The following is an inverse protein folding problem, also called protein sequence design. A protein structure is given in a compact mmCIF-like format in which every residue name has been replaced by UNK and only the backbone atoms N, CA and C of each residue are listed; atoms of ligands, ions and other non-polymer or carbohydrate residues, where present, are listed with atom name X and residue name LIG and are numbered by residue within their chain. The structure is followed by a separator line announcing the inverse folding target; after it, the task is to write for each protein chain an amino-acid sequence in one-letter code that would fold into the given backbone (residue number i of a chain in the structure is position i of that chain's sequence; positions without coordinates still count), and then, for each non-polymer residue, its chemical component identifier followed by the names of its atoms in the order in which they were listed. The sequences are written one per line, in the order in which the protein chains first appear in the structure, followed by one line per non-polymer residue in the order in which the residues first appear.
data_IF_083295475225
#
_entry.id   IF_083295475225
#
_cell.length_a   1.000
_cell.length_b   1.000
_cell.length_c   1.000
_cell.angle_alpha   90.00
_cell.angle_beta   90.00
_cell.angle_gamma   90.00
#
_symmetry.space_group_name_H-M   'P 1'
#
loop_
_entity.id
_entity.type
_entity.pdbx_description
1 polymer ?
#
# COMPACT_ATOMS: atom_id res chain seq x y z
N UNK A 1 3.95 12.71 -8.65
CA UNK A 1 3.48 11.94 -7.39
C UNK A 1 4.36 11.48 -6.33
N UNK A 2 4.11 11.42 -5.38
CA UNK A 2 4.66 10.32 -4.47
C UNK A 2 4.36 9.08 -4.14
N UNK A 3 5.53 8.51 -4.22
CA UNK A 3 5.82 6.78 -4.09
C UNK A 3 6.57 6.21 -3.66
N UNK A 4 6.44 6.25 -1.95
CA UNK A 4 7.66 5.68 -1.07
C UNK A 4 7.34 4.35 -1.45
N UNK A 5 8.81 3.19 -1.17
CA UNK A 5 8.63 2.23 -1.27
C UNK A 5 8.95 1.96 1.02
N UNK A 6 8.37 1.53 1.42
CA UNK A 6 8.37 1.25 3.09
C UNK A 6 8.48 -0.28 3.14
N UNK A 7 9.91 -0.57 3.66
CA UNK A 7 9.89 -1.26 4.61
C UNK A 7 9.52 -1.41 6.10
N UNK A 8 8.83 -2.70 6.29
CA UNK A 8 8.50 -2.38 8.12
C UNK A 8 9.49 -3.34 8.58
N UNK A 9 10.28 -3.00 10.01
CA UNK A 9 10.94 -3.53 10.45
C UNK A 9 11.93 -4.47 9.86
N UNK A 10 12.75 -3.94 9.15
CA UNK A 10 13.78 -4.84 8.49
C UNK A 10 14.74 -5.30 9.20
N UNK A 11 14.90 -6.38 9.04
CA UNK A 11 16.18 -6.78 10.51
C UNK A 11 18.02 -6.70 9.51
N UNK A 12 17.87 -6.82 8.31
CA UNK A 12 19.56 -6.75 7.89
C UNK A 12 19.64 -5.45 7.68
N UNK A 13 20.84 -4.89 7.82
CA UNK A 13 21.18 -3.96 7.24
C UNK A 13 21.36 -3.88 5.43
N UNK A 14 22.01 -4.73 5.12
CA UNK A 14 22.09 -5.44 3.83
C UNK A 14 20.76 -5.50 2.55
N UNK A 15 19.75 -5.85 3.42
CA UNK A 15 18.48 -6.12 2.69
C UNK A 15 17.94 -4.22 2.28
N UNK A 16 18.14 -3.64 3.10
CA UNK A 16 18.38 -2.12 2.49
C UNK A 16 18.81 -1.74 1.54
N UNK A 17 20.02 -1.98 1.78
CA UNK A 17 20.68 -1.44 0.79
C UNK A 17 20.58 -1.85 -0.36
N UNK A 18 20.50 -3.66 -0.78
CA UNK A 18 19.94 -3.76 -1.87
C UNK A 18 18.55 -3.13 -2.06
N UNK A 19 17.67 -2.99 -1.25
CA UNK A 19 16.38 -1.90 -1.77
C UNK A 19 16.63 -1.00 -2.62
N UNK A 20 17.43 0.11 -1.40
CA UNK A 20 18.16 1.10 -2.20
C UNK A 20 18.56 1.29 -3.43
N UNK A 21 19.14 0.07 -3.40
CA UNK A 21 20.00 0.12 -5.25
C UNK A 21 18.78 -0.73 -6.30
N UNK A 22 18.13 -1.65 -5.35
CA UNK A 22 16.83 -2.31 -6.64
C UNK A 22 15.68 -0.71 -7.01
N UNK A 23 15.68 0.11 -6.08
CA UNK A 23 14.82 1.36 -6.17
C UNK A 23 15.62 1.77 -7.11
N UNK A 24 16.61 2.67 -6.90
CA UNK A 24 17.97 3.54 -7.91
C UNK A 24 17.55 3.08 -9.10
N UNK A 25 17.86 1.67 -9.03
CA UNK A 25 18.29 1.04 -10.82
C UNK A 25 16.57 1.25 -11.65
N UNK A 26 15.93 1.43 -10.79
CA UNK A 26 14.14 1.40 -11.63
C UNK A 26 13.83 3.08 -11.36
N UNK A 27 14.49 3.97 -11.17
CA UNK A 27 13.94 5.25 -10.98
C UNK A 27 13.24 5.82 -9.46
N UNK A 28 13.20 4.78 -8.73
CA UNK A 28 12.22 5.17 -7.13
C UNK A 28 13.13 5.75 -6.33
N UNK A 29 12.87 6.17 -5.63
CA UNK A 29 13.84 7.78 -5.09
C UNK A 29 13.29 7.65 -3.51
N UNK A 30 11.85 7.38 -3.08
CA UNK A 30 11.23 7.77 -2.15
C UNK A 30 11.70 5.83 -0.97
N UNK A 31 12.46 6.14 0.07
CA UNK A 31 12.59 5.01 0.69
C UNK A 31 12.01 5.36 2.07
N UNK A 32 11.02 4.82 3.03
CA UNK A 32 10.75 5.00 4.57
C UNK A 32 11.26 3.39 4.99
N UNK A 33 11.51 3.93 6.21
CA UNK A 33 11.75 2.43 7.34
C UNK A 33 10.47 2.69 8.38
N UNK A 34 10.45 1.75 8.81
CA UNK A 34 9.30 1.75 9.88
C UNK A 34 9.48 0.96 10.78
N UNK A 35 10.17 1.21 12.48
CA UNK A 35 10.60 0.47 13.63
C UNK A 35 11.41 -0.30 13.38
N UNK A 36 12.83 0.36 12.67
CA UNK A 36 13.99 -0.62 12.85
C UNK A 36 14.83 0.78 12.82
N UNK A 37 16.32 0.45 13.23
CA UNK A 37 17.78 1.34 13.39
C UNK A 37 18.80 0.46 12.25
N UNK A 38 18.23 -0.67 11.50
CA UNK A 38 19.39 -1.32 10.81
C UNK A 38 19.95 -0.43 9.55
N UNK A 39 19.16 0.76 9.26
CA UNK A 39 19.86 2.04 8.17
C UNK A 39 20.89 2.26 8.90
N UNK A 40 21.31 2.59 10.00
CA UNK A 40 22.58 3.28 10.61
C UNK A 40 23.47 2.30 10.52
N UNK A 41 23.11 0.85 10.38
CA UNK A 41 24.58 -0.04 10.26
C UNK A 41 25.19 0.17 8.43
N UNK A 42 26.88 0.16 8.97
CA UNK A 42 27.25 0.39 7.60
C UNK A 42 27.52 -0.40 6.59
N UNK A 43 26.94 -1.29 7.05
CA UNK A 43 26.33 -2.67 5.94
C UNK A 43 25.31 -2.31 5.25
N UNK A 44 24.67 -1.22 5.49
CA UNK A 44 23.57 -1.31 4.85
C UNK A 44 24.27 0.24 3.42
N UNK A 45 24.59 1.03 3.68
CA UNK A 45 25.20 2.04 3.00
C UNK A 45 26.43 1.16 2.14
N UNK A 46 27.28 0.29 2.67
CA UNK A 46 28.24 -0.80 1.67
C UNK A 46 27.64 -1.64 0.65
N UNK A 47 26.18 -2.30 0.90
CA UNK A 47 25.15 -2.74 -0.32
C UNK A 47 24.40 -1.73 -0.88
N UNK A 48 24.47 -0.94 -0.77
CA UNK A 48 23.36 -0.08 -1.37
C UNK A 48 24.26 0.37 -2.82
N UNK A 49 25.70 1.07 -2.80
CA UNK A 49 26.43 0.74 -4.16
C UNK A 49 26.24 1.97 -5.07
N UNK A 50 26.42 3.24 -4.96
CA UNK A 50 25.44 4.14 -5.83
C UNK A 50 24.20 3.94 -5.31
N UNK A 51 23.51 3.81 -4.48
CA UNK A 51 22.35 4.62 -3.90
C UNK A 51 22.35 5.23 -2.64
N UNK A 52 23.46 5.87 -2.38
CA UNK A 52 23.86 6.77 -0.91
C UNK A 52 22.49 7.40 -0.83
N UNK A 53 22.64 8.00 -2.00
CA UNK A 53 21.51 8.93 -1.79
C UNK A 53 20.29 8.93 -1.38
N UNK A 54 19.67 7.77 -1.22
CA UNK A 54 18.09 7.45 -1.59
C UNK A 54 18.55 6.33 0.31
N UNK A 55 19.66 6.57 0.55
CA UNK A 55 20.31 6.37 2.50
C UNK A 55 20.01 7.36 2.89
N UNK A 56 20.39 8.61 2.34
CA UNK A 56 20.97 9.95 2.67
C UNK A 56 19.17 10.35 2.84
N UNK A 57 18.61 10.14 2.56
CA UNK A 57 17.50 10.74 2.54
C UNK A 57 15.86 10.02 2.83
N UNK A 58 16.13 8.55 3.25
CA UNK A 58 15.30 7.60 3.70
C UNK A 58 14.77 8.72 4.85
N UNK A 59 13.28 8.45 5.65
CA UNK A 59 12.93 8.68 6.15
C UNK A 59 12.25 7.75 7.37
N UNK A 60 12.29 7.71 8.60
CA UNK A 60 11.70 6.86 9.74
C UNK A 60 10.52 6.95 10.68
N UNK A 61 10.18 6.06 10.46
CA UNK A 61 8.78 6.30 11.09
C UNK A 61 8.80 5.22 12.26
N UNK A 62 7.75 5.17 13.03
CA UNK A 62 7.95 4.62 14.55
C UNK A 62 6.69 3.16 14.08
N UNK A 63 5.73 3.87 13.34
CA UNK A 63 4.91 2.86 13.16
C UNK A 63 4.09 3.03 11.71
N UNK A 64 3.76 1.85 11.09
CA UNK A 64 3.38 1.79 10.04
C UNK A 64 2.29 3.00 9.28
N UNK A 65 1.25 3.05 10.33
CA UNK A 65 0.47 3.93 10.86
C UNK A 65 0.49 5.33 9.87
N UNK A 66 1.94 5.93 11.04
CA UNK A 66 2.65 7.33 10.79
C UNK A 66 3.34 6.99 9.43
N UNK A 67 3.58 6.29 8.64
CA UNK A 67 4.45 6.23 7.34
C UNK A 67 3.64 6.21 6.08
N UNK A 68 1.96 6.21 6.48
CA UNK A 68 0.86 6.25 5.51
C UNK A 68 0.01 7.24 5.46
N UNK A 69 0.35 7.35 6.81
CA UNK A 69 -0.73 9.11 7.22
C UNK A 69 -0.86 10.10 5.72
N UNK A 70 0.07 10.29 5.03
CA UNK A 70 -0.03 11.14 3.48
C UNK A 70 -0.04 9.95 2.51
N UNK A 71 -0.58 8.90 2.55
CA UNK A 71 -0.71 8.09 1.68
C UNK A 71 -1.96 7.64 1.00
N UNK A 72 -2.49 8.20 -0.61
CA UNK A 72 -3.95 7.93 -0.41
C UNK A 72 -4.68 6.95 -0.71
N UNK A 73 -3.36 5.99 -1.19
CA UNK A 73 -3.65 4.58 -2.00
C UNK A 73 -2.48 3.34 -1.83
N UNK A 74 -2.63 2.55 -0.64
CA UNK A 74 -1.45 1.71 -0.26
C UNK A 74 -1.66 0.15 -0.51
N UNK A 75 -0.42 -0.56 -1.20
CA UNK A 75 -0.15 -1.75 -1.64
C UNK A 75 0.60 -2.21 -0.61
N UNK A 76 0.22 -3.71 0.03
CA UNK A 76 1.11 -4.63 0.81
C UNK A 76 1.67 -5.77 -0.05
N UNK A 77 2.78 -6.07 0.40
CA UNK A 77 3.25 -7.54 -0.49
C UNK A 77 3.32 -8.42 0.69
N UNK A 78 2.92 -9.79 0.28
CA UNK A 78 2.79 -11.26 1.21
C UNK A 78 3.43 -12.41 0.19
N UNK A 79 4.14 -12.93 1.19
CA UNK A 79 4.46 -14.53 0.56
C UNK A 79 3.48 -14.81 0.60
N UNK A 80 2.44 -15.33 1.41
CA UNK A 80 1.19 -16.33 2.31
C UNK A 80 -0.07 -15.91 1.96
N UNK A 81 -0.89 -16.65 1.63
CA UNK A 81 -2.49 -16.29 1.26
C UNK A 81 -2.69 -16.81 3.08
N UNK A 82 -2.47 -15.47 3.79
CA UNK A 82 -3.11 -15.83 5.51
C UNK A 82 -4.71 -15.51 5.22
N UNK A 83 -5.37 -15.21 4.81
CA UNK A 83 -6.49 -15.32 4.73
C UNK A 83 -7.79 -15.93 3.55
N UNK A 84 -8.55 -16.82 4.22
CA UNK A 84 -9.15 -17.31 3.04
C UNK A 84 -10.26 -16.86 2.02
N UNK A 85 -10.47 -15.25 2.56
CA UNK A 85 -10.86 -14.37 1.66
C UNK A 85 -10.25 -12.91 1.30
N UNK A 86 -8.83 -13.02 1.13
CA UNK A 86 -8.36 -11.90 0.32
C UNK A 86 -7.83 -12.15 -0.77
N UNK A 87 -8.46 -11.02 -1.42
CA UNK A 87 -7.95 -11.06 -2.85
C UNK A 87 -6.12 -11.00 -3.02
N UNK A 88 -5.44 -11.32 -3.46
CA UNK A 88 -3.87 -11.39 -4.07
C UNK A 88 -3.72 -10.71 -5.45
N UNK A 89 -3.60 -9.69 -5.63
CA UNK A 89 -3.09 -9.23 -6.89
C UNK A 89 -1.70 -9.55 -7.43
N UNK A 90 -1.50 -10.25 -8.75
CA UNK A 90 0.10 -10.48 -9.04
C UNK A 90 0.46 -8.96 -9.54
N UNK A 91 1.96 -9.03 -9.75
CA UNK A 91 2.68 -8.18 -9.64
C UNK A 91 2.28 -7.03 -10.71
N UNK A 92 2.00 -7.88 -11.94
CA UNK A 92 1.20 -7.42 -13.22
C UNK A 92 -0.17 -7.01 -12.94
N UNK A 93 -1.04 -7.22 -11.87
CA UNK A 93 -2.15 -6.50 -12.11
C UNK A 93 -2.03 -5.51 -10.96
N UNK A 94 -0.67 -5.41 -9.98
CA UNK A 94 -0.17 -4.21 -9.43
C UNK A 94 -0.61 -3.13 -10.04
N UNK A 95 0.69 -3.49 -11.56
CA UNK A 95 1.07 -2.26 -12.51
C UNK A 95 -0.49 -1.37 -12.74
N UNK A 96 -1.27 -2.16 -13.51
CA UNK A 96 -2.68 -2.17 -14.09
C UNK A 96 -3.36 -1.25 -13.51
N UNK A 97 -3.65 -1.51 -11.98
CA UNK A 97 -3.71 -0.82 -10.88
C UNK A 97 -3.67 0.55 -10.43
N UNK A 98 -2.28 0.37 -10.30
CA UNK A 98 -1.58 1.48 -10.28
C UNK A 98 -1.45 2.63 -11.12
N UNK A 99 -1.24 2.17 -12.70
CA UNK A 99 -1.43 3.03 -13.80
C UNK A 99 -2.95 4.21 -13.43
N UNK A 100 -4.00 3.22 -13.69
CA UNK A 100 -5.47 3.65 -13.51
C UNK A 100 -5.19 4.61 -12.24
N UNK A 101 -4.99 4.36 -10.49
CA UNK A 101 -4.76 5.31 -9.43
C UNK A 101 -4.25 6.16 -9.63
N UNK A 102 -3.26 6.41 -10.21
CA UNK A 102 -2.12 7.72 -10.44
C UNK A 102 -2.85 8.76 -11.16
N UNK A 103 -4.11 8.30 -12.22
CA UNK A 103 -4.91 9.50 -12.60
C UNK A 103 -5.59 10.14 -11.71
N UNK A 104 -5.82 9.92 -10.64
CA UNK A 104 -6.89 10.57 -9.52
C UNK A 104 -6.60 10.66 -8.67
N UNK A 105 -5.68 9.57 -7.83
CA UNK A 105 -4.43 9.62 -6.09
C UNK A 105 -3.63 10.99 -6.39
N UNK A 106 -2.83 11.15 -5.39
CA UNK A 106 -1.80 11.93 -5.18
C UNK A 106 -0.51 11.45 -4.67
N UNK A 107 -1.37 10.11 -3.55
CA UNK A 107 0.14 9.73 -3.38
C UNK A 107 -0.25 7.83 -3.31
N UNK A 108 0.72 7.15 -3.36
CA UNK A 108 0.42 5.80 -3.13
C UNK A 108 2.10 5.35 -2.97
N UNK A 109 1.67 4.24 -1.86
CA UNK A 109 3.13 3.53 -1.10
C UNK A 109 2.82 1.78 -1.82
N UNK A 110 4.03 1.58 -1.51
CA UNK A 110 4.71 -0.19 -1.33
C UNK A 110 4.75 -0.36 -0.70
N UNK A 111 4.19 -1.61 0.17
CA UNK A 111 4.89 -1.94 1.12
C UNK A 111 5.12 -3.38 1.60
N UNK A 112 6.70 -3.15 2.56
CA UNK A 112 6.92 -4.81 2.56
C UNK A 112 7.19 -4.82 4.11
N UNK A 113 7.06 -6.40 4.42
CA UNK A 113 7.62 -6.94 6.00
C UNK A 113 8.50 -7.32 6.20
N UNK A 114 8.93 -7.56 7.09
CA UNK A 114 9.73 -8.63 7.58
C UNK A 114 10.22 -9.54 6.84
N UNK A 115 11.95 -10.31 6.87
CA UNK A 115 12.31 -11.05 6.46
C UNK A 115 11.79 -12.63 6.53
N UNK A 116 11.52 -12.95 7.51
CA UNK A 116 11.16 -13.96 8.60
C UNK A 116 9.70 -14.32 8.59
N UNK A 117 8.46 -12.65 9.04
CA UNK A 117 7.63 -12.90 9.36
C UNK A 117 6.69 -12.24 8.30
N UNK A 118 7.14 -11.39 7.84
CA UNK A 118 6.02 -10.61 6.85
C UNK A 118 5.40 -9.36 7.71
N UNK A 119 4.47 -8.76 7.11
CA UNK A 119 3.84 -8.06 8.08
C UNK A 119 2.70 -8.49 8.84
N UNK A 120 2.46 -8.19 10.11
CA UNK A 120 1.12 -8.84 11.04
C UNK A 120 -0.26 -8.34 10.22
N UNK A 121 -1.06 -9.17 10.55
CA UNK A 121 -2.51 -9.36 10.48
C UNK A 121 -2.94 -7.27 10.58
N UNK A 122 -2.51 -7.28 11.43
CA UNK A 122 -2.88 -5.70 12.02
C UNK A 122 -1.90 -4.62 11.11
N UNK A 123 -0.82 -5.26 10.41
CA UNK A 123 -0.50 -3.95 9.64
C UNK A 123 -0.84 -4.03 7.34
N UNK A 124 -1.44 -5.48 7.41
CA UNK A 124 -2.31 -5.57 6.44
C UNK A 124 -3.49 -5.54 6.61
N UNK A 125 -4.38 -5.18 7.87
CA UNK A 125 -5.83 -4.19 7.85
C UNK A 125 -5.61 -2.85 7.37
N UNK A 126 -3.82 -2.40 7.76
CA UNK A 126 -3.89 -1.01 7.46
C UNK A 126 -3.88 -0.44 5.85
N UNK A 127 -3.54 -1.60 4.58
CA UNK A 127 -3.28 -1.14 3.47
C UNK A 127 -4.95 -1.28 2.63
N UNK A 128 -4.67 -0.79 1.40
CA UNK A 128 -5.91 -1.25 0.45
C UNK A 128 -5.69 -2.31 -0.18
N UNK A 129 -4.66 -2.83 -0.79
CA UNK A 129 -4.83 -4.20 -1.80
C UNK A 129 -3.38 -4.89 -1.28
N UNK A 130 -3.55 -6.57 -1.39
CA UNK A 130 -2.61 -7.19 -1.11
C UNK A 130 -1.74 -7.96 -2.37
N UNK A 131 -0.85 -8.15 -2.40
CA UNK A 131 0.21 -8.53 -3.51
C UNK A 131 0.99 -9.18 -3.05
N UNK A 132 0.67 -10.30 -3.79
CA UNK A 132 2.19 -11.46 -4.16
C UNK A 132 2.77 -12.21 -5.27
N UNK A 133 3.55 -12.13 -5.39
CA UNK A 133 4.81 -12.67 -6.26
C UNK A 133 4.39 -14.16 -6.28
N UNK A 134 3.99 -14.88 -7.37
CA UNK A 134 3.77 -16.00 -7.55
C UNK A 134 4.94 -16.52 -7.76
N UNK A 135 5.11 -17.76 -7.18
CA UNK A 135 6.49 -18.13 -6.77
C UNK A 135 6.14 -20.08 -6.99
N UNK A 136 7.38 -20.66 -7.06
CA UNK A 136 7.06 -22.04 -7.50
C UNK A 136 6.98 -23.06 -6.55
N UNK A 137 6.01 -23.98 -6.48
CA UNK A 137 5.07 -24.51 -5.23
C UNK A 137 6.34 -24.95 -4.08
N UNK A 138 7.61 -25.29 -4.15
CA UNK A 138 8.35 -25.95 -3.08
C UNK A 138 9.16 -24.58 -2.52
N UNK A 139 9.29 -23.37 -2.94
CA UNK A 139 9.99 -21.98 -2.03
C UNK A 139 8.80 -21.29 -1.54
N UNK A 140 9.34 -20.75 -0.49
CA UNK A 140 8.60 -20.20 0.30
C UNK A 140 8.45 -18.76 0.41
N UNK A 141 9.59 -18.33 0.18
CA UNK A 141 9.74 -16.58 -0.05
C UNK A 141 10.82 -16.24 -0.69
N UNK A 142 11.06 -15.11 -1.42
CA UNK A 142 11.59 -14.33 -2.10
C UNK A 142 12.66 -13.28 -0.82
N UNK A 143 14.24 -12.86 -1.23
CA UNK A 143 14.74 -12.18 0.04
C UNK A 143 14.14 -10.70 0.00
N UNK A 144 14.44 -10.14 0.81
CA UNK A 144 13.24 -8.67 0.74
C UNK A 144 14.05 -8.32 -0.27
N UNK A 145 15.66 -7.84 -0.73
CA UNK A 145 16.03 -7.01 -1.80
C UNK A 145 15.62 -7.22 -3.12
N UNK A 146 15.51 -8.71 -2.97
CA UNK A 146 14.81 -9.07 -4.17
C UNK A 146 13.59 -9.18 -4.86
N UNK A 147 12.32 -9.15 -3.39
CA UNK A 147 10.91 -8.64 -3.87
C UNK A 147 11.03 -7.14 -4.73
N UNK A 148 11.95 -6.61 -3.55
CA UNK A 148 12.09 -4.68 -4.26
C UNK A 148 12.15 -4.57 -5.74
N UNK A 149 13.18 -5.60 -5.98
CA UNK A 149 13.73 -5.27 -7.22
C UNK A 149 12.67 -5.85 -7.78
N UNK A 150 12.13 -7.20 -7.91
CA UNK A 150 10.52 -7.41 -8.86
C UNK A 150 9.63 -6.53 -8.98
N UNK A 151 9.86 -5.94 -7.63
CA UNK A 151 8.47 -4.82 -7.78
C UNK A 151 8.74 -3.41 -8.61
N UNK A 152 9.94 -3.14 -8.05
CA UNK A 152 10.66 -2.00 -9.07
C UNK A 152 10.71 -2.00 -10.58
N UNK A 153 11.09 -3.15 -10.90
CA UNK A 153 11.09 -3.80 -12.17
C UNK A 153 9.45 -3.58 -12.64
N UNK A 154 8.76 -4.46 -12.53
CA UNK A 154 7.23 -4.51 -13.13
C UNK A 154 6.96 -3.30 -12.81
N UNK A 155 6.94 -2.08 -11.91
CA UNK A 155 6.52 -0.81 -11.49
C UNK A 155 7.34 0.26 -12.14
N UNK A 156 8.17 -0.08 -12.82
CA UNK A 156 9.26 1.44 -13.45
C UNK A 156 8.02 1.91 -15.15
N UNK A 157 7.27 1.28 -14.91
CA UNK A 157 6.20 2.34 -16.17
C UNK A 157 5.88 3.59 -15.53
N UNK A 158 5.04 3.39 -14.07
CA UNK A 158 5.26 4.28 -13.21
C UNK A 158 5.83 5.66 -13.32
N UNK A 159 7.07 5.49 -13.49
CA UNK A 159 7.98 6.88 -13.58
C UNK A 159 8.05 7.74 -15.20
N UNK A 160 7.25 6.69 -16.06
CA UNK A 160 7.47 7.04 -17.32
C UNK A 160 6.09 8.02 -17.68
N UNK A 161 4.98 7.76 -17.11
CA UNK A 161 3.60 8.42 -17.12
C UNK A 161 3.60 9.90 -16.38
N UNK A 162 3.77 11.02 -17.17
CA UNK A 162 3.17 12.26 -16.45
C UNK A 162 2.14 12.23 -16.01
N UNK A 163 1.77 12.05 -15.12
CA UNK A 163 0.39 11.62 -13.94
C UNK A 163 -0.15 13.20 -14.50
N UNK A 164 -1.53 13.43 -14.79
CA UNK A 164 -1.95 14.53 -14.78
C UNK A 164 -2.26 14.80 -13.58
N UNK A 165 -1.69 16.46 -13.50
CA UNK A 165 -1.88 16.60 -11.79
C UNK A 165 -3.79 16.99 -11.33
N UNK A 166 -3.71 15.92 -9.97
CA UNK A 166 -5.12 15.68 -9.69
C UNK A 166 -5.56 17.05 -9.34
N UNK A 167 -7.27 16.85 -9.90
CA UNK A 167 -7.96 18.17 -9.37
C UNK A 167 -7.76 18.76 -8.09
N UNK A 168 -7.36 19.77 -7.79
CA UNK A 168 -7.69 20.15 -5.92
C UNK A 168 -9.15 19.52 -5.73
N UNK A 169 -8.74 18.32 -4.71
CA UNK A 169 -10.20 18.20 -3.77
C UNK A 169 -9.71 16.46 -4.33
N UNK A 170 -9.35 16.16 -5.17
CA UNK A 170 -9.47 14.49 -5.44
C UNK A 170 -8.55 13.80 -4.50
N UNK A 171 -7.56 14.67 -4.14
CA UNK A 171 -6.67 13.87 -2.75
C UNK A 171 -7.44 13.14 -1.44
N UNK A 172 -7.53 12.11 -1.33
CA UNK A 172 -7.98 11.66 0.00
C UNK A 172 -9.73 11.32 -0.19
N UNK A 173 -9.93 10.86 -1.47
CA UNK A 173 -11.04 10.55 -1.80
C UNK A 173 -11.90 9.28 -1.41
N UNK A 174 -10.43 8.41 -1.55
CA UNK A 174 -10.71 6.74 -1.18
C UNK A 174 -10.63 6.73 0.47
N UNK A 175 -9.82 7.11 1.26
CA UNK A 175 -9.75 7.20 2.35
C UNK A 175 -11.27 8.13 3.26
N UNK A 176 -11.30 8.90 2.70
CA UNK A 176 -12.94 9.58 2.98
C UNK A 176 -14.30 8.72 2.95
N UNK A 177 -13.83 7.92 1.67
CA UNK A 177 -14.76 6.91 1.33
C UNK A 177 -15.16 5.69 2.53
N UNK A 178 -13.34 4.99 2.32
CA UNK A 178 -13.24 3.80 3.48
C UNK A 178 -14.21 4.42 4.74
N UNK A 179 -13.84 5.29 5.47
CA UNK A 179 -13.97 5.91 6.78
C UNK A 179 -15.54 6.01 7.01
N UNK A 180 -16.29 5.95 5.96
CA UNK A 180 -17.75 6.32 5.75
C UNK A 180 -18.15 5.04 5.50
N UNK A 181 -17.89 3.90 5.18
CA UNK A 181 -18.09 2.61 4.86
C UNK A 181 -17.85 2.13 6.20
N UNK A 182 -16.90 2.53 7.08
CA UNK A 182 -16.46 1.78 8.44
C UNK A 182 -17.60 2.07 9.34
N UNK A 183 -17.91 3.48 9.30
CA UNK A 183 -18.90 4.31 10.29
C UNK A 183 -20.42 3.59 9.18
N UNK A 184 -20.34 3.73 8.66
CA UNK A 184 -21.86 2.63 8.13
C UNK A 184 -22.16 1.48 9.07
N UNK A 185 -21.20 1.06 8.50
CA UNK A 185 -21.72 -0.56 9.13
C UNK A 185 -21.62 -0.41 10.89
N UNK A 186 -21.05 0.50 11.35
CA UNK A 186 -21.49 0.64 13.04
C UNK A 186 -22.29 1.22 12.64
N UNK A 187 -23.41 1.84 12.22
CA UNK A 187 -24.63 2.29 12.25
C UNK A 187 -25.33 1.43 11.71
N UNK A 188 -25.16 0.26 10.67
CA UNK A 188 -26.31 -0.67 10.51
C UNK A 188 -25.81 -2.16 11.67
N UNK A 189 -24.92 -2.00 12.92
CA UNK A 189 -24.69 -3.36 13.73
C UNK A 189 -24.43 -4.21 13.00
N UNK A 190 -23.37 -4.14 12.15
CA UNK A 190 -22.68 -5.20 10.66
C UNK A 190 -21.00 -5.10 10.93
N UNK A 191 -20.80 -4.14 11.52
CA UNK A 191 -19.31 -3.86 11.82
C UNK A 191 -18.29 -5.45 12.46
N UNK A 192 -19.18 -5.94 12.98
CA UNK A 192 -18.78 -7.40 13.34
C UNK A 192 -18.48 -8.63 12.26
N UNK A 193 -19.13 -8.66 10.91
CA UNK A 193 -19.30 -9.27 9.62
C UNK A 193 -17.41 -9.06 9.05
N UNK A 194 -16.86 -9.84 9.78
CA UNK A 194 -15.24 -9.69 9.21
C UNK A 194 -15.47 -9.93 7.90
N UNK A 195 -16.30 -11.12 6.96
CA UNK A 195 -16.19 -11.14 5.49
C UNK A 195 -16.45 -9.84 5.09
N UNK A 196 -17.61 -9.34 5.58
CA UNK A 196 -18.12 -8.04 4.52
C UNK A 196 -17.41 -6.63 4.81
N UNK A 197 -16.54 -6.62 5.80
CA UNK A 197 -15.72 -6.07 5.91
C UNK A 197 -14.29 -5.68 4.72
N UNK A 198 -13.47 -7.49 4.90
CA UNK A 198 -12.83 -7.64 4.26
C UNK A 198 -12.93 -7.44 2.47
N UNK A 199 -14.50 -8.26 2.15
CA UNK A 199 -14.94 -8.10 1.14
C UNK A 199 -14.78 -6.68 0.51
N UNK A 200 -15.54 -5.43 1.26
CA UNK A 200 -15.38 -4.22 1.03
C UNK A 200 -14.09 -3.54 0.79
N UNK A 201 -13.22 -3.48 1.96
CA UNK A 201 -11.64 -3.26 1.51
C UNK A 201 -11.40 -3.79 0.10
N UNK A 202 -11.63 -4.87 0.22
CA UNK A 202 -11.09 -5.21 -1.47
C UNK A 202 -11.33 -4.56 -2.32
N UNK A 203 -12.83 -4.35 -2.16
CA UNK A 203 -13.58 -3.50 -3.76
C UNK A 203 -13.14 -2.47 -3.70
N UNK A 204 -12.72 -1.51 -2.67
CA UNK A 204 -12.21 -0.23 -2.57
C UNK A 204 -11.11 0.03 -3.34
N UNK A 205 -10.37 -1.02 -2.46
CA UNK A 205 -8.71 -0.97 -3.40
C UNK A 205 -8.66 -0.83 -5.06
N UNK A 206 -9.49 -1.58 -5.56
CA UNK A 206 -10.09 -2.03 -6.97
C UNK A 206 -10.91 -0.60 -7.93
N UNK A 207 -11.66 0.06 -7.11
CA UNK A 207 -12.61 1.13 -7.94
C UNK A 207 -12.01 1.83 -8.93
N UNK A 208 -12.52 2.22 -10.00
CA UNK A 208 -12.37 3.37 -10.90
C UNK A 208 -12.48 4.59 -9.97
N UNK A 209 -12.41 6.09 -10.43
CA UNK A 209 -12.41 7.22 -9.81
C UNK A 209 -13.96 7.52 -10.08
N UNK A 210 -14.06 7.12 -11.46
CA UNK A 210 -16.04 7.42 -11.79
C UNK A 210 -17.12 6.89 -10.53
N UNK A 211 -16.74 4.80 -10.34
CA UNK A 211 -17.30 4.10 -9.47
C UNK A 211 -17.03 4.67 -8.06
N UNK A 212 -16.28 5.50 -7.95
CA UNK A 212 -15.92 5.95 -6.55
C UNK A 212 -17.01 7.15 -6.35
N UNK A 213 -16.56 8.18 -7.29
CA UNK A 213 -18.29 9.06 -7.00
C UNK A 213 -19.05 8.36 -6.91
N UNK A 214 -19.77 7.79 -7.52
CA UNK A 214 -20.92 6.97 -7.26
C UNK A 214 -21.42 6.42 -6.25
N UNK A 215 -20.40 5.75 -5.43
CA UNK A 215 -20.36 5.08 -3.94
C UNK A 215 -20.79 6.34 -2.75
N UNK A 216 -19.59 7.54 -3.15
CA UNK A 216 -20.10 8.35 -2.06
C UNK A 216 -21.21 9.05 -2.42
N UNK A 217 -22.66 8.97 -3.58
CA UNK A 217 -23.62 9.78 -3.81
C UNK A 217 -24.27 7.99 -2.94
N UNK A 218 -24.28 7.12 -2.75
CA UNK A 218 -25.30 6.28 -2.65
C UNK A 218 -24.94 6.24 -1.28
N UNK A 219 -23.65 6.10 -0.68
CA UNK A 219 -23.65 6.44 0.37
C UNK A 219 -24.33 7.49 1.28
N UNK A 220 -24.26 8.55 1.00
CA UNK A 220 -25.02 10.01 1.37
C UNK A 220 -26.39 10.05 1.41
N UNK A 221 -27.10 9.19 -0.07
CA UNK A 221 -28.75 9.07 0.02
C UNK A 221 -28.67 7.48 1.05
N UNK A 222 -28.01 6.54 1.71
CA UNK A 222 -28.37 5.35 2.67
C UNK A 222 -28.75 6.61 3.60
N UNK A 223 -27.32 7.07 4.14
CA UNK A 223 -26.81 8.21 5.56
C UNK A 223 -28.07 9.27 5.66
N UNK A 224 -28.60 9.50 4.61
CA UNK A 224 -29.95 10.53 4.52
C UNK A 224 -31.05 9.50 5.41
N UNK A 225 -31.54 8.62 4.64
CA UNK A 225 -32.95 8.16 4.87
C UNK A 225 -32.56 7.23 6.33
N UNK A 226 -31.36 6.80 6.94
CA UNK A 226 -31.18 6.80 8.19
C UNK A 226 -31.01 7.68 9.17
N UNK A 227 -31.36 9.08 8.94
CA UNK A 227 -31.20 10.12 9.99
C UNK A 227 -32.29 10.18 9.46
N UNK A 228 -33.60 10.09 8.62
CA UNK A 228 -34.92 10.55 8.50
C UNK A 228 -35.43 9.45 9.44
N UNK A 229 -35.20 8.32 9.14
CA UNK A 229 -36.02 7.55 10.32
C UNK A 229 -35.68 7.05 11.57
N UNK A 230 -34.58 7.60 12.31
CA UNK A 230 -34.44 7.74 13.37
C UNK A 230 -35.23 9.03 14.26
N UNK A 231 -35.76 10.30 13.58
CA UNK A 231 -36.27 11.19 13.67
C UNK A 231 -37.41 11.56 13.63
N UNK A 232 -38.41 10.48 13.25
CA UNK A 232 -40.01 10.05 13.40
C UNK A 232 -39.85 8.85 14.66
#
# INVERSE_FOLDING_TARGET
MLFPLILVSPARPENIGAAARAMKTMGFTQLRIVASEAQHDPATRRVAHGAGDIIDNLQHYATLADALADIDFSVATTARSRAKYRYYATPQQVENILLEKQQWVSSMALVFGREDSGLTNEELDQVDLLTGIPMAADYPSLNLGQAVMVYCYQLAALNKVVAPAAAPGEAGQLAALRQRIEQLLVRLNVSDDEKMADWLQQRLGVLEQRDSAMLHRLLHDIEKNLIDKNAG
#
